data_IF_408215988535
#
_entry.id   IF_408215988535
#
_cell.length_a   1.000
_cell.length_b   1.000
_cell.length_c   1.000
_cell.angle_alpha   90.00
_cell.angle_beta   90.00
_cell.angle_gamma   90.00
#
_symmetry.space_group_name_H-M   'P 1'
#
loop_
_entity.id
_entity.type
_entity.pdbx_description
1 polymer ?
#
# COMPACT_ATOMS: atom_id res chain seq x y z
N UNK A 1 -57.50 10.98 -24.84
CA UNK A 1 -57.06 11.64 -23.48
C UNK A 1 -56.45 10.94 -22.20
N UNK A 2 -55.86 10.40 -22.76
CA UNK A 2 -55.17 9.27 -21.40
C UNK A 2 -55.11 10.11 -19.71
N UNK A 3 -56.12 9.70 -18.74
CA UNK A 3 -56.13 10.34 -17.71
C UNK A 3 -54.78 10.53 -16.78
N UNK A 4 -54.46 11.72 -16.29
CA UNK A 4 -52.91 12.00 -15.76
C UNK A 4 -52.65 11.01 -14.65
N UNK A 5 -53.20 10.13 -14.20
CA UNK A 5 -53.64 9.46 -12.79
C UNK A 5 -52.97 8.20 -12.55
N UNK A 6 -52.07 7.75 -13.43
CA UNK A 6 -51.77 6.14 -13.41
C UNK A 6 -50.09 6.03 -13.34
N UNK A 7 -49.70 6.96 -12.55
CA UNK A 7 -47.87 6.65 -12.15
C UNK A 7 -48.10 8.11 -10.78
N UNK A 8 -47.88 7.48 -10.17
CA UNK A 8 -47.51 7.63 -8.50
C UNK A 8 -47.66 6.04 -7.65
N UNK A 9 -46.39 5.46 -8.75
CA UNK A 9 -45.73 4.37 -7.35
C UNK A 9 -44.57 5.14 -6.69
N UNK A 10 -45.14 5.03 -5.48
CA UNK A 10 -44.84 5.42 -4.57
C UNK A 10 -43.69 4.50 -4.34
N UNK A 11 -42.14 4.76 -4.55
CA UNK A 11 -41.17 4.58 -4.03
C UNK A 11 -40.93 4.56 -2.63
N UNK A 12 -41.24 3.56 -2.06
CA UNK A 12 -40.52 3.47 -0.25
C UNK A 12 -39.56 3.74 0.06
N UNK A 13 -39.33 4.89 0.76
CA UNK A 13 -37.58 5.02 0.80
C UNK A 13 -36.92 3.63 1.31
N UNK A 14 -36.43 3.36 0.92
CA UNK A 14 -35.80 2.13 1.26
C UNK A 14 -34.73 2.03 2.83
N UNK A 15 -34.54 1.61 3.58
CA UNK A 15 -33.79 1.34 5.07
C UNK A 15 -32.21 1.30 4.27
N UNK A 16 -31.14 2.47 4.83
CA UNK A 16 -29.76 2.11 5.01
C UNK A 16 -29.46 0.95 5.56
N UNK A 17 -27.88 0.49 4.29
CA UNK A 17 -27.79 -1.40 4.97
C UNK A 17 -26.28 -0.98 4.99
N UNK A 18 -25.53 -0.17 5.86
CA UNK A 18 -23.98 -0.33 5.82
C UNK A 18 -23.19 -1.42 5.24
N UNK A 19 -22.14 -0.82 4.75
CA UNK A 19 -21.31 -2.00 3.89
C UNK A 19 -20.48 -2.67 5.83
N UNK A 20 -20.37 -3.84 5.75
CA UNK A 20 -19.39 -4.44 6.23
C UNK A 20 -17.86 -4.42 6.25
N UNK A 21 -17.41 -3.76 7.42
CA UNK A 21 -16.16 -3.32 7.41
C UNK A 21 -15.07 -4.23 8.09
N UNK A 22 -14.15 -5.17 7.41
CA UNK A 22 -13.29 -6.01 8.08
C UNK A 22 -11.50 -5.82 8.84
N UNK A 23 -10.97 -5.63 9.36
CA UNK A 23 -9.37 -5.43 9.28
C UNK A 23 -8.93 -7.01 10.08
N UNK A 24 -8.20 -7.19 9.19
CA UNK A 24 -6.98 -8.12 9.42
C UNK A 24 -5.59 -7.44 10.02
N UNK A 25 -5.12 -8.08 10.95
CA UNK A 25 -3.79 -8.66 10.72
C UNK A 25 -2.96 -9.60 11.23
N UNK A 26 -1.83 -8.73 9.91
CA UNK A 26 -0.76 -10.19 9.53
C UNK A 26 0.23 -9.82 10.38
N UNK A 27 0.86 -10.60 10.68
CA UNK A 27 2.48 -10.49 11.37
C UNK A 27 3.43 -11.38 9.90
N UNK A 28 4.15 -9.98 9.74
CA UNK A 28 5.25 -10.46 8.78
C UNK A 28 5.98 -11.12 9.42
N UNK A 29 7.33 -11.60 9.32
CA UNK A 29 8.64 -11.57 9.49
C UNK A 29 9.73 -10.67 9.38
N UNK A 30 10.12 -10.15 10.36
CA UNK A 30 11.19 -8.96 10.07
C UNK A 30 12.55 -9.37 9.80
N UNK A 31 12.46 -9.84 8.43
CA UNK A 31 13.63 -10.02 7.57
C UNK A 31 14.32 -9.18 6.64
N UNK A 32 15.60 -8.83 7.07
CA UNK A 32 16.36 -8.23 5.93
C UNK A 32 16.15 -9.08 4.99
N UNK A 33 15.31 -8.67 3.95
CA UNK A 33 15.79 -9.85 2.68
C UNK A 33 16.91 -9.55 1.72
N UNK A 34 17.25 -11.30 1.54
CA UNK A 34 18.68 -11.55 1.21
C UNK A 34 18.77 -10.16 0.19
N UNK A 35 19.66 -9.14 -0.13
CA UNK A 35 20.16 -8.69 -0.83
C UNK A 35 19.67 -6.80 -0.74
N UNK A 36 18.63 -7.04 0.19
CA UNK A 36 17.90 -5.42 0.79
C UNK A 36 18.87 -4.50 1.41
N UNK A 37 20.09 -4.67 1.90
CA UNK A 37 21.09 -4.03 2.50
C UNK A 37 22.35 -4.31 1.85
N UNK A 38 23.62 -3.77 1.94
CA UNK A 38 24.61 -3.72 1.61
C UNK A 38 25.62 -2.45 1.84
N UNK A 39 26.84 -2.81 2.53
CA UNK A 39 27.24 -1.77 3.44
C UNK A 39 29.08 -1.48 2.83
N UNK A 40 29.55 -0.42 2.36
CA UNK A 40 30.51 -0.37 2.24
C UNK A 40 31.96 0.10 3.30
N UNK A 41 32.48 -0.27 3.50
CA UNK A 41 33.67 0.16 4.70
C UNK A 41 34.07 1.27 4.45
N UNK A 42 34.21 2.05 5.46
CA UNK A 42 35.13 3.22 5.32
C UNK A 42 36.31 3.50 4.73
N UNK A 43 36.83 4.04 3.89
CA UNK A 43 38.47 4.03 3.37
C UNK A 43 39.19 4.42 4.50
N UNK A 44 40.96 4.19 3.69
CA UNK A 44 41.25 4.14 4.58
C UNK A 44 42.10 5.84 5.50
N UNK A 45 41.38 6.53 5.11
CA UNK A 45 41.35 8.15 5.67
C UNK A 45 39.60 7.93 6.73
N UNK A 46 38.98 6.80 6.81
CA UNK A 46 37.72 6.63 7.74
C UNK A 46 36.65 7.64 7.29
N UNK A 47 36.53 8.07 6.36
CA UNK A 47 35.71 8.21 5.14
C UNK A 47 34.23 7.16 5.62
N UNK A 48 33.15 7.22 5.48
CA UNK A 48 32.30 6.21 5.31
C UNK A 48 31.63 7.14 3.99
N UNK A 49 31.34 6.15 2.99
CA UNK A 49 31.00 6.77 2.01
C UNK A 49 29.58 6.18 1.45
N UNK A 50 29.15 5.41 2.16
CA UNK A 50 27.43 4.75 1.99
C UNK A 50 26.78 5.52 2.85
N UNK A 51 26.16 6.77 2.48
CA UNK A 51 25.15 7.73 3.72
C UNK A 51 23.84 7.29 3.41
N UNK A 52 23.31 6.86 4.11
CA UNK A 52 21.46 6.39 3.99
C UNK A 52 20.80 7.47 3.77
N UNK A 53 20.73 8.29 4.50
CA UNK A 53 20.03 9.76 3.99
C UNK A 53 20.41 10.94 3.06
N UNK A 54 21.55 11.25 2.42
CA UNK A 54 22.20 11.57 1.61
C UNK A 54 22.12 11.06 0.25
N UNK A 55 21.52 9.95 0.05
CA UNK A 55 22.01 9.11 -1.39
C UNK A 55 20.64 8.42 -1.83
N UNK A 56 20.47 9.09 -3.33
CA UNK A 56 19.48 8.60 -4.11
C UNK A 56 19.05 7.05 -3.77
N UNK A 57 17.43 7.18 -3.75
CA UNK A 57 17.30 5.70 -4.11
C UNK A 57 17.73 4.68 -5.45
N UNK A 58 19.05 4.14 -4.79
CA UNK A 58 19.11 2.90 -5.70
C UNK A 58 18.20 1.62 -6.04
N UNK A 59 17.79 1.32 -7.18
CA UNK A 59 17.04 0.12 -7.41
C UNK A 59 17.76 -1.12 -7.86
N UNK A 60 18.52 -2.05 -6.95
CA UNK A 60 18.84 -3.05 -7.58
C UNK A 60 18.25 -4.29 -8.04
N UNK A 61 18.91 -4.73 -9.40
CA UNK A 61 17.47 -5.75 -9.48
C UNK A 61 17.62 -7.37 -8.98
N UNK A 62 16.97 -7.58 -8.12
CA UNK A 62 16.93 -8.78 -7.01
C UNK A 62 16.83 -9.97 -8.13
N UNK A 63 17.74 -10.82 -8.33
CA UNK A 63 17.53 -12.17 -9.39
C UNK A 63 17.24 -12.79 -7.90
N UNK A 64 15.69 -13.47 -8.11
CA UNK A 64 15.14 -14.41 -7.60
C UNK A 64 15.31 -15.73 -8.14
N UNK A 65 16.82 -16.70 -7.54
CA UNK A 65 16.36 -18.25 -8.02
C UNK A 65 15.13 -19.11 -7.79
#
# INVERSE_FOLDING_TARGET
MIKKNELKRSFHKMDYLPPRIEVEFLEIEQGIAAGSAYTVPPNMNGQVKDEWEIKDDEIHDVEWL
#
